data_IF_561119206239
#
_entry.id   IF_561119206239
#
_cell.length_a   1.000
_cell.length_b   1.000
_cell.length_c   1.000
_cell.angle_alpha   90.00
_cell.angle_beta   90.00
_cell.angle_gamma   90.00
#
_symmetry.space_group_name_H-M   'P 1'
#
loop_
_entity.id
_entity.type
_entity.pdbx_description
1 polymer ?
#
# COMPACT_ATOMS: atom_id res chain seq x y z
N UNK A 1 -14.81 18.13 25.35
CA UNK A 1 -12.92 18.14 24.81
C UNK A 1 -13.00 17.13 23.65
N UNK A 2 -13.67 17.20 22.49
CA UNK A 2 -13.76 16.42 21.64
C UNK A 2 -13.20 16.97 20.24
N UNK A 3 -13.25 18.23 20.45
CA UNK A 3 -13.15 18.75 19.19
C UNK A 3 -11.50 19.18 18.17
N UNK A 4 -10.59 18.90 19.90
CA UNK A 4 -8.99 19.32 19.42
C UNK A 4 -8.26 18.08 18.47
N UNK A 5 -8.61 16.49 18.93
CA UNK A 5 -8.20 14.96 18.27
C UNK A 5 -8.61 14.83 16.85
N UNK A 6 -9.62 15.26 16.33
CA UNK A 6 -9.70 15.59 15.31
C UNK A 6 -9.55 16.20 14.28
N UNK A 7 -8.91 17.11 14.65
CA UNK A 7 -8.01 18.12 13.49
C UNK A 7 -6.34 17.98 13.87
N UNK A 8 -5.99 17.12 14.81
CA UNK A 8 -4.86 16.54 14.99
C UNK A 8 -4.41 15.32 14.24
N UNK A 9 -5.21 14.34 14.04
CA UNK A 9 -4.97 13.06 12.62
C UNK A 9 -4.96 13.48 11.81
N UNK A 10 -6.15 14.20 10.56
CA UNK A 10 -5.77 15.01 9.86
C UNK A 10 -4.47 15.84 9.47
N UNK A 11 -4.13 16.70 10.52
CA UNK A 11 -2.69 17.36 10.36
C UNK A 11 -1.71 16.33 10.53
N UNK A 12 -1.35 15.25 10.97
CA UNK A 12 -0.58 14.36 11.02
C UNK A 12 -0.64 13.85 9.56
N UNK A 13 -1.46 13.43 9.21
CA UNK A 13 -1.41 12.67 8.12
C UNK A 13 -0.67 13.55 6.68
N UNK A 14 -1.57 15.14 7.00
CA UNK A 14 -0.69 15.94 5.96
C UNK A 14 0.74 16.42 5.89
N UNK A 15 0.98 16.20 7.61
CA UNK A 15 2.62 16.10 7.59
C UNK A 15 3.40 14.93 6.95
N UNK A 16 3.02 13.63 7.38
CA UNK A 16 3.69 12.55 6.88
C UNK A 16 3.65 13.15 5.43
N UNK A 17 2.37 13.37 4.26
CA UNK A 17 2.69 13.60 2.85
C UNK A 17 3.50 15.04 2.78
N UNK A 18 3.71 15.67 3.54
CA UNK A 18 4.58 16.63 3.20
C UNK A 18 5.97 16.26 3.69
N UNK A 19 6.63 15.23 4.20
CA UNK A 19 8.00 14.92 4.96
C UNK A 19 8.17 13.57 3.49
N UNK A 20 7.11 12.61 3.15
CA UNK A 20 7.23 11.73 2.33
C UNK A 20 7.60 12.90 0.90
N UNK A 21 6.72 13.56 0.11
CA UNK A 21 7.16 14.54 -1.33
C UNK A 21 8.85 15.47 -0.98
N UNK A 22 9.04 15.04 0.15
CA UNK A 22 10.37 16.01 0.50
C UNK A 22 11.27 14.69 0.48
N UNK A 23 11.02 13.26 0.32
CA UNK A 23 12.22 12.83 0.44
C UNK A 23 12.87 12.03 1.90
N UNK A 24 11.55 13.01 2.72
CA UNK A 24 12.03 12.79 4.03
C UNK A 24 11.65 11.63 5.39
N UNK A 25 11.95 10.25 4.03
CA UNK A 25 11.09 9.35 4.56
C UNK A 25 11.09 8.42 6.25
N UNK A 26 11.98 8.86 6.72
CA UNK A 26 12.22 8.19 8.19
C UNK A 26 11.17 9.26 9.13
N UNK A 27 11.34 10.54 9.00
CA UNK A 27 10.04 11.28 9.36
C UNK A 27 8.61 11.38 8.75
N UNK A 28 8.61 10.85 7.52
CA UNK A 28 7.06 10.31 7.04
C UNK A 28 6.91 8.85 7.38
N UNK A 29 7.53 7.90 7.39
CA UNK A 29 7.14 6.68 8.27
C UNK A 29 6.63 6.85 9.36
N UNK A 30 7.43 7.71 10.55
CA UNK A 30 7.22 7.15 12.04
C UNK A 30 5.73 7.77 11.97
N UNK A 31 5.02 9.22 11.19
CA UNK A 31 3.96 10.49 11.38
C UNK A 31 2.60 8.83 10.56
N UNK A 32 3.05 8.54 9.38
CA UNK A 32 2.03 7.36 9.04
C UNK A 32 2.02 6.64 10.10
N UNK A 33 2.85 5.98 10.65
CA UNK A 33 2.50 4.96 12.12
C UNK A 33 1.56 4.86 13.08
N UNK A 34 2.35 6.95 13.26
CA UNK A 34 1.76 7.54 14.64
C UNK A 34 -0.12 7.86 14.02
N UNK A 35 -0.26 8.25 12.86
CA UNK A 35 -1.75 8.76 12.40
C UNK A 35 -2.51 7.10 11.76
N UNK A 36 -1.71 6.00 11.25
CA UNK A 36 -2.61 4.42 11.68
C UNK A 36 -2.61 4.16 13.19
N UNK A 37 -1.86 3.86 13.88
CA UNK A 37 -2.09 3.69 15.25
C UNK A 37 -3.14 4.89 15.88
N UNK A 38 -3.75 6.26 15.67
CA UNK A 38 -4.58 6.64 16.24
C UNK A 38 -5.83 6.25 15.61
N UNK A 39 -5.99 5.65 14.40
CA UNK A 39 -7.18 5.54 13.34
C UNK A 39 -7.33 4.12 14.16
N UNK A 40 -6.76 3.23 15.17
CA UNK A 40 -7.00 1.74 15.24
C UNK A 40 -7.65 2.03 17.09
N UNK A 41 -6.30 2.87 17.59
CA UNK A 41 -7.44 3.58 19.04
C UNK A 41 -8.45 4.08 19.45
N UNK A 42 -9.58 4.45 18.39
CA UNK A 42 -10.42 5.27 18.39
C UNK A 42 -12.18 3.53 18.54
N UNK A 43 -11.48 2.66 18.19
CA UNK A 43 -12.86 1.49 18.37
C UNK A 43 -12.23 0.82 18.90
N UNK A 44 -12.84 -0.07 20.22
CA UNK A 44 -12.46 -1.80 20.60
C UNK A 44 -13.84 -2.58 19.97
N UNK A 45 -15.03 -1.93 19.89
CA UNK A 45 -16.01 -2.75 19.54
C UNK A 45 -16.89 -1.90 18.36
N UNK A 46 -16.54 -2.36 17.16
CA UNK A 46 -16.89 -1.66 15.66
C UNK A 46 -18.59 -1.46 15.61
N UNK A 47 -19.25 -1.15 15.85
CA UNK A 47 -20.09 -0.12 15.36
C UNK A 47 -20.30 1.26 15.34
N UNK A 48 -20.26 1.61 14.35
CA UNK A 48 -21.05 3.32 14.15
C UNK A 48 -20.05 4.60 14.58
N UNK A 49 -19.88 5.26 13.14
CA UNK A 49 -19.96 6.85 13.52
C UNK A 49 -19.53 7.83 14.63
N UNK A 50 -17.88 7.29 14.87
CA UNK A 50 -16.97 8.22 15.72
C UNK A 50 -15.67 7.90 14.44
N UNK A 51 -15.18 6.90 13.35
CA UNK A 51 -13.77 7.09 12.90
C UNK A 51 -13.21 8.21 12.56
N UNK A 52 -12.28 9.31 12.98
CA UNK A 52 -11.90 10.40 12.72
C UNK A 52 -11.08 10.15 11.87
N UNK A 53 -10.41 9.11 11.19
CA UNK A 53 -10.07 8.84 9.36
C UNK A 53 -11.15 8.05 8.53
N UNK A 54 -10.76 8.52 7.11
CA UNK A 54 -11.60 8.19 6.25
C UNK A 54 -10.97 6.80 6.07
N UNK A 55 -11.34 5.79 5.53
CA UNK A 55 -11.19 4.64 4.57
C UNK A 55 -9.95 4.92 3.55
N UNK A 56 -10.42 5.56 2.99
CA UNK A 56 -9.11 6.53 1.82
C UNK A 56 -7.88 6.97 2.45
N UNK A 57 -8.51 7.69 3.85
CA UNK A 57 -6.78 7.89 3.99
C UNK A 57 -5.88 7.01 4.82
N UNK A 58 -6.68 6.07 5.31
CA UNK A 58 -6.00 5.12 5.79
C UNK A 58 -5.07 3.79 4.92
N UNK A 59 -6.17 3.26 3.78
CA UNK A 59 -5.17 2.85 3.01
C UNK A 59 -4.29 3.67 1.90
N UNK A 60 -4.47 4.86 2.38
CA UNK A 60 -3.07 5.93 1.53
C UNK A 60 -1.96 5.40 2.62
N UNK A 61 -1.98 6.23 3.73
CA UNK A 61 -1.32 6.07 4.98
C UNK A 61 -0.87 4.76 4.87
N UNK A 62 -1.10 3.26 4.11
CA UNK A 62 -0.61 2.32 4.62
C UNK A 62 0.25 2.03 3.50
N UNK A 63 -0.65 2.60 2.34
CA UNK A 63 0.46 2.23 0.91
C UNK A 63 1.67 3.08 0.88
N UNK A 64 1.35 4.35 1.29
CA UNK A 64 2.64 5.26 1.61
C UNK A 64 3.58 5.10 1.98
N UNK A 65 3.59 4.06 3.94
CA UNK A 65 4.34 3.55 4.31
C UNK A 65 5.11 2.08 4.18
N UNK A 66 4.30 1.00 3.25
CA UNK A 66 4.70 0.37 2.15
C UNK A 66 5.88 0.41 1.57
N UNK A 67 5.16 1.97 0.80
CA UNK A 67 6.36 2.71 -0.35
C UNK A 67 7.98 2.91 0.30
N UNK A 68 7.39 3.60 1.54
CA UNK A 68 9.03 3.86 2.38
C UNK A 68 9.71 2.61 2.46
N UNK A 69 9.21 1.43 3.04
CA UNK A 69 9.95 0.42 3.68
C UNK A 69 10.30 -0.53 1.78
N UNK A 70 9.43 -0.66 0.70
CA UNK A 70 9.54 -0.53 -0.38
C UNK A 70 11.44 -0.16 -0.90
N UNK A 71 11.41 0.88 -0.35
CA UNK A 71 12.86 1.91 -0.75
C UNK A 71 13.61 1.50 0.36
N UNK A 72 13.94 1.37 0.96
CA UNK A 72 14.40 0.32 1.85
C UNK A 72 14.92 -0.70 1.59
N UNK A 73 14.51 -1.48 1.01
CA UNK A 73 14.21 -3.47 0.47
C UNK A 73 13.85 -4.38 1.55
N UNK A 74 12.71 -3.10 2.40
CA UNK A 74 12.14 -4.12 3.85
C UNK A 74 10.72 -4.65 3.14
N UNK A 75 11.09 -5.99 1.87
CA UNK A 75 9.81 -6.32 0.89
C UNK A 75 8.72 -6.88 1.58
N UNK A 76 9.35 -7.62 3.07
CA UNK A 76 7.94 -8.74 3.83
C UNK A 76 6.98 -7.26 4.53
N UNK A 77 7.56 -6.56 4.78
CA UNK A 77 6.99 -5.36 5.77
C UNK A 77 6.63 -4.41 4.75
N UNK A 78 7.15 -3.97 3.73
CA UNK A 78 6.10 -3.35 2.78
C UNK A 78 4.82 -4.17 1.80
N UNK A 79 4.72 -5.24 1.59
CA UNK A 79 3.77 -6.60 1.70
C UNK A 79 3.30 -6.22 2.66
N UNK A 80 2.96 -6.58 3.86
CA UNK A 80 1.87 -6.06 5.10
C UNK A 80 1.36 -5.25 5.12
N UNK A 81 2.17 -4.01 4.52
CA UNK A 81 1.43 -2.61 4.43
C UNK A 81 0.53 -2.68 3.14
N UNK A 82 0.63 -2.92 2.28
CA UNK A 82 0.09 -3.04 0.94
C UNK A 82 -1.65 -4.15 0.82
N UNK A 83 -0.77 -5.15 2.23
CA UNK A 83 -2.30 -5.89 1.81
C UNK A 83 -2.82 -4.74 2.96
N UNK A 84 -2.60 -4.48 4.31
CA UNK A 84 -3.42 -4.24 4.97
C UNK A 84 -4.47 -2.98 4.19
N UNK A 85 -3.94 -2.20 3.35
CA UNK A 85 -4.39 -1.01 2.16
C UNK A 85 -5.38 -1.56 1.63
N UNK A 86 -5.15 -3.01 0.67
CA UNK A 86 -6.23 -3.83 0.24
C UNK A 86 -7.32 -4.16 1.01
N UNK A 87 -6.99 -4.60 2.30
CA UNK A 87 -8.24 -4.86 3.39
C UNK A 87 -8.72 -3.47 3.83
N UNK A 88 -8.30 -2.86 3.85
CA UNK A 88 -9.46 -1.35 4.44
C UNK A 88 -10.24 -0.42 3.24
N UNK A 89 -9.28 -0.66 1.56
CA UNK A 89 -9.86 -0.38 0.77
C UNK A 89 -9.53 -1.44 -0.66
N UNK A 90 -10.62 -2.33 -0.96
CA UNK A 90 -9.82 -3.60 -2.17
C UNK A 90 -10.31 -2.58 -3.66
N UNK A 91 -10.83 -1.66 -3.16
CA UNK A 91 -10.76 -0.63 -4.54
C UNK A 91 -9.50 0.22 -4.82
N UNK A 92 -8.62 -0.06 -3.91
CA UNK A 92 -7.51 0.92 -4.74
C UNK A 92 -6.73 0.11 -5.28
N UNK A 93 -6.64 0.45 -6.61
CA UNK A 93 -5.34 -0.41 -7.44
C UNK A 93 -4.05 -0.03 -6.75
N UNK A 94 -3.58 1.06 -6.75
CA UNK A 94 -2.16 1.33 -6.45
C UNK A 94 -1.32 0.27 -5.25
N UNK A 95 -1.79 -0.03 -4.10
CA UNK A 95 -1.64 -1.09 -3.24
C UNK A 95 -1.00 -2.53 -3.73
N UNK A 96 -2.36 -2.88 -5.16
CA UNK A 96 -1.74 -4.20 -5.64
C UNK A 96 -0.65 -4.17 -6.45
N UNK A 97 -0.94 -2.96 -7.24
CA UNK A 97 0.48 -3.08 -8.42
C UNK A 97 1.87 -3.02 -7.60
N UNK A 98 1.93 -2.45 -6.07
CA UNK A 98 3.28 -2.07 -5.54
C UNK A 98 3.38 -3.25 -4.92
N UNK A 99 2.57 -4.36 -4.05
CA UNK A 99 2.84 -5.78 -3.66
C UNK A 99 3.11 -6.71 -5.32
N UNK A 100 2.32 -6.64 -6.25
CA UNK A 100 2.51 -7.29 -7.56
C UNK A 100 4.57 -7.07 -7.99
N UNK A 101 4.71 -5.69 -8.04
CA UNK A 101 6.25 -5.43 -7.92
C UNK A 101 7.08 -6.46 -7.13
N UNK A 102 6.93 -6.35 -5.80
CA UNK A 102 7.82 -7.11 -4.96
C UNK A 102 7.82 -8.38 -5.14
N UNK A 103 6.16 -9.08 -5.40
CA UNK A 103 6.32 -10.90 -5.57
C UNK A 103 6.74 -10.91 -6.92
N UNK A 104 7.00 -10.34 -7.80
CA UNK A 104 8.25 -9.90 -9.03
C UNK A 104 9.13 -10.28 -9.12
N UNK A 105 9.83 -9.61 -8.17
CA UNK A 105 11.24 -9.46 -7.70
C UNK A 105 11.78 -10.34 -6.94
N UNK A 106 11.16 -11.37 -6.06
CA UNK A 106 10.99 -12.32 -5.15
C UNK A 106 11.18 -13.38 -5.99
N UNK A 107 10.43 -13.84 -7.59
CA UNK A 107 10.50 -14.86 -8.23
C UNK A 107 8.95 -15.64 -7.86
N UNK A 108 7.84 -15.04 -7.30
CA UNK A 108 6.35 -15.33 -7.53
C UNK A 108 5.84 -14.77 -8.11
N UNK A 109 5.68 -15.47 -9.35
CA UNK A 109 5.58 -14.85 -10.54
C UNK A 109 3.80 -14.58 -10.49
N UNK A 110 3.20 -16.14 -9.78
CA UNK A 110 1.91 -16.65 -9.96
C UNK A 110 0.92 -15.13 -9.67
N UNK A 111 1.62 -15.00 -7.95
CA UNK A 111 0.90 -13.78 -7.12
C UNK A 111 0.89 -12.83 -8.12
N UNK A 112 2.32 -12.48 -8.37
CA UNK A 112 2.47 -10.96 -9.04
C UNK A 112 1.48 -10.75 -10.38
N UNK A 113 0.80 -11.95 -10.97
CA UNK A 113 -0.06 -12.21 -11.92
C UNK A 113 -1.32 -11.63 -11.53
N UNK A 114 -1.42 -12.17 -10.65
CA UNK A 114 -2.63 -12.13 -10.18
C UNK A 114 -3.19 -10.53 -9.23
N UNK A 115 -1.93 -10.05 -8.80
CA UNK A 115 -2.04 -8.53 -8.23
C UNK A 115 -2.16 -7.22 -10.02
N UNK A 116 -1.35 -8.25 -10.85
CA UNK A 116 -1.52 -7.20 -11.94
C UNK A 116 -2.56 -6.77 -12.65
N UNK A 117 -3.26 -8.08 -12.61
CA UNK A 117 -4.77 -8.43 -13.12
C UNK A 117 -5.76 -7.52 -12.39
N UNK A 118 -5.49 -7.68 -11.21
CA UNK A 118 -6.11 -6.84 -10.06
C UNK A 118 -6.28 -5.43 -10.54
N UNK A 119 -4.84 -4.93 -10.68
CA UNK A 119 -4.97 -3.42 -11.52
C UNK A 119 -5.73 -3.28 -12.47
N UNK A 120 -5.69 -4.44 -13.44
CA UNK A 120 -6.29 -3.95 -14.57
C UNK A 120 -7.49 -3.73 -14.68
N UNK A 121 -8.03 -4.71 -14.13
CA UNK A 121 -9.65 -4.56 -13.49
C UNK A 121 -10.50 -3.87 -12.62
N UNK A 122 -9.06 -3.33 -12.10
CA UNK A 122 -10.45 -1.85 -11.47
C UNK A 122 -9.80 -0.75 -12.16
N UNK A 123 -8.59 -0.73 -12.71
CA UNK A 123 -8.03 0.40 -13.92
C UNK A 123 -7.91 0.03 -15.49
N UNK A 124 -8.32 -0.14 -16.59
CA UNK A 124 -7.64 -0.66 -17.48
C UNK A 124 -6.81 0.34 -18.43
N UNK A 125 -6.68 1.37 -17.76
CA UNK A 125 -5.67 2.17 -18.27
C UNK A 125 -4.56 2.16 -17.77
N UNK A 126 -4.31 1.74 -16.62
CA UNK A 126 -2.58 1.18 -15.93
C UNK A 126 -1.76 0.56 -16.68
N UNK A 127 -0.99 1.71 -17.50
CA UNK A 127 -0.04 1.28 -18.32
C UNK A 127 1.34 0.51 -17.99
N UNK A 128 1.42 0.70 -17.19
CA UNK A 128 2.48 0.32 -16.27
C UNK A 128 2.02 -1.11 -15.92
N UNK A 129 0.85 -1.76 -15.28
CA UNK A 129 0.89 -3.12 -14.84
C UNK A 129 0.50 -3.86 -16.18
N UNK A 130 0.09 -3.14 -17.05
CA UNK A 130 0.20 -3.94 -18.16
C UNK A 130 1.39 -4.34 -18.91
N UNK A 131 2.52 -3.70 -18.84
CA UNK A 131 3.99 -4.13 -18.91
C UNK A 131 4.36 -4.68 -18.34
N UNK A 132 4.21 -4.66 -16.69
CA UNK A 132 4.26 -5.68 -15.76
C UNK A 132 3.91 -7.22 -15.85
N UNK A 133 2.80 -7.05 -16.15
CA UNK A 133 1.86 -8.63 -16.49
C UNK A 133 2.46 -9.33 -17.48
N UNK A 134 2.66 -8.58 -18.94
CA UNK A 134 3.61 -8.80 -19.81
C UNK A 134 4.99 -9.23 -19.67
N UNK A 135 5.30 -8.76 -18.63
CA UNK A 135 7.27 -9.18 -18.42
C UNK A 135 6.98 -10.73 -17.62
N UNK A 136 5.91 -10.35 -16.45
CA UNK A 136 6.12 -11.52 -15.66
C UNK A 136 5.45 -12.79 -16.63
N UNK A 137 4.89 -12.72 -17.62
CA UNK A 137 4.93 -13.68 -18.35
C UNK A 137 6.22 -14.53 -18.68
N UNK A 138 6.87 -13.56 -19.31
CA UNK A 138 8.30 -14.17 -20.19
C UNK A 138 8.61 -14.59 -19.38
N UNK A 139 9.17 -13.96 -18.05
CA UNK A 139 9.93 -14.46 -16.92
C UNK A 139 9.87 -16.08 -16.48
N UNK A 140 8.21 -15.55 -16.01
CA UNK A 140 7.66 -17.12 -15.18
C UNK A 140 7.93 -18.47 -16.64
N UNK A 141 7.76 -18.08 -18.40
CA UNK A 141 7.99 -18.87 -18.68
C UNK A 141 9.21 -19.24 -19.09
N UNK A 142 10.43 -18.53 -19.17
CA UNK A 142 12.04 -18.48 -19.23
C UNK A 142 12.36 -19.36 -18.17
N UNK A 143 11.75 -18.90 -16.86
CA UNK A 143 12.38 -19.84 -15.62
C UNK A 143 11.77 -21.55 -16.13
N UNK A 144 10.66 -20.95 -16.51
CA UNK A 144 10.37 -22.54 -16.63
C UNK A 144 11.37 -23.70 -17.86
N UNK A 145 11.36 -23.10 -19.25
CA UNK A 145 12.52 -23.66 -19.95
C UNK A 145 13.72 -23.95 -19.43
N UNK A 146 14.06 -23.17 -18.89
CA UNK A 146 15.42 -23.03 -17.97
C UNK A 146 15.27 -24.45 -16.75
N UNK A 147 14.63 -25.11 -16.61
CA UNK A 147 14.62 -25.73 -15.26
C UNK A 147 14.29 -27.29 -16.13
N UNK A 148 14.22 -27.41 -17.09
CA UNK A 148 14.36 -28.77 -17.84
C UNK A 148 15.59 -28.92 -18.11
#
# INVERSE_FOLDING_TARGET
MKRQQGQVSHTTLSLAHAHFKKGEYAEAETLYSTYIGQCYRADPVGVGSGSKCSLEDLATAYNNRGQIKYFRVDFYEAMDDYTSAIQVQPNFEVPYYNRGLILYRLGCFDEALEDFKKVLDLNPGFQDATLSLKQTILDKEEKQTRNY
#
